data_IF_774853103139
#
_entry.id   IF_774853103139
#
_cell.length_a   1.000
_cell.length_b   1.000
_cell.length_c   1.000
_cell.angle_alpha   90.00
_cell.angle_beta   90.00
_cell.angle_gamma   90.00
#
_symmetry.space_group_name_H-M   'P 1'
#
loop_
_entity.id
_entity.type
_entity.pdbx_description
1 polymer ?
#
# COMPACT_ATOMS: atom_id res chain seq x y z
N UNK A 1 43.62 -23.86 0.75
CA UNK A 1 43.27 -22.83 -0.45
C UNK A 1 41.98 -22.99 -0.66
N UNK A 2 41.34 -21.13 -0.16
CA UNK A 2 40.03 -20.87 0.22
C UNK A 2 39.26 -20.43 -0.71
N UNK A 3 38.58 -21.11 -1.00
CA UNK A 3 37.47 -20.18 -1.96
C UNK A 3 36.22 -19.84 -0.70
N UNK A 4 35.97 -18.72 -0.97
CA UNK A 4 34.95 -18.13 0.03
C UNK A 4 35.26 -16.31 -0.45
N UNK A 5 34.82 -16.45 -1.65
CA UNK A 5 35.11 -14.42 -2.09
C UNK A 5 34.43 -14.53 -3.39
N UNK A 6 33.01 -14.72 -3.67
CA UNK A 6 32.73 -15.06 -4.83
C UNK A 6 30.86 -14.37 -4.40
N UNK A 7 30.34 -13.78 -3.64
CA UNK A 7 28.60 -13.63 -3.47
C UNK A 7 28.11 -12.36 -2.96
N UNK A 8 28.87 -11.50 -2.77
CA UNK A 8 28.49 -9.91 -2.41
C UNK A 8 28.26 -8.96 -3.09
N UNK A 9 28.80 -8.69 -4.80
CA UNK A 9 28.95 -7.92 -5.75
C UNK A 9 27.32 -8.22 -6.33
N UNK A 10 26.28 -8.60 -6.70
CA UNK A 10 25.29 -8.87 -6.93
C UNK A 10 24.04 -7.95 -6.29
N UNK A 11 24.09 -7.98 -5.07
CA UNK A 11 22.70 -7.24 -4.31
C UNK A 11 22.12 -6.14 -4.90
N UNK A 12 23.34 -4.96 -5.16
CA UNK A 12 22.38 -3.57 -6.23
C UNK A 12 21.57 -3.90 -7.40
N UNK A 13 22.36 -5.13 -8.27
CA UNK A 13 21.92 -5.28 -9.47
C UNK A 13 20.52 -5.99 -9.16
N UNK A 14 20.46 -6.90 -8.33
CA UNK A 14 18.88 -7.80 -8.02
C UNK A 14 17.74 -6.36 -7.63
N UNK A 15 17.98 -5.71 -6.42
CA UNK A 15 17.45 -4.84 -6.40
C UNK A 15 16.46 -3.77 -7.28
N UNK A 16 17.54 -3.40 -8.39
CA UNK A 16 17.34 -2.62 -9.75
C UNK A 16 16.18 -3.17 -10.75
N UNK A 17 16.96 -4.53 -10.68
CA UNK A 17 15.69 -5.65 -11.50
C UNK A 17 14.37 -5.30 -10.71
N UNK A 18 14.33 -5.63 -9.30
CA UNK A 18 13.09 -6.23 -8.96
C UNK A 18 12.39 -4.79 -8.94
N UNK A 19 12.89 -3.25 -9.08
CA UNK A 19 12.28 -2.07 -9.44
C UNK A 19 11.55 -2.40 -10.60
N UNK A 20 12.57 -2.27 -11.52
CA UNK A 20 11.98 -2.42 -13.08
C UNK A 20 10.92 -3.54 -13.17
N UNK A 21 10.92 -4.75 -12.46
CA UNK A 21 9.63 -5.33 -12.10
C UNK A 21 8.36 -4.88 -12.70
N UNK A 22 8.98 -4.40 -10.71
CA UNK A 22 6.95 -3.92 -10.47
C UNK A 22 7.07 -2.44 -11.08
N UNK A 23 7.88 -1.73 -11.22
CA UNK A 23 7.13 -0.81 -12.43
C UNK A 23 6.62 -0.72 -13.46
N UNK A 24 7.25 -2.24 -13.96
CA UNK A 24 6.16 -2.60 -15.45
C UNK A 24 5.18 -3.40 -15.22
N UNK A 25 5.30 -3.83 -14.26
CA UNK A 25 3.34 -4.51 -13.58
C UNK A 25 2.52 -3.42 -13.78
N UNK A 26 2.78 -2.05 -12.43
CA UNK A 26 1.73 -1.50 -12.51
C UNK A 26 1.28 -0.65 -13.51
N UNK A 27 2.55 -0.05 -14.05
CA UNK A 27 2.28 0.17 -15.58
C UNK A 27 1.20 -0.20 -16.74
N UNK A 28 0.93 -1.60 -16.27
CA UNK A 28 -0.02 -2.33 -17.08
C UNK A 28 -1.51 -1.83 -17.10
N UNK A 29 -1.85 -1.63 -15.65
CA UNK A 29 -3.33 -0.97 -15.04
C UNK A 29 -3.62 0.06 -15.57
N UNK A 30 -5.06 0.24 -16.70
CA UNK A 30 -5.27 1.92 -16.83
C UNK A 30 -5.52 2.30 -15.68
N UNK A 31 -5.61 4.13 -16.10
CA UNK A 31 -5.53 4.90 -15.27
C UNK A 31 -7.16 5.37 -15.51
N UNK A 32 -7.63 5.45 -13.69
CA UNK A 32 -8.81 5.79 -13.24
C UNK A 32 -9.64 6.78 -13.84
N UNK A 33 -10.95 7.42 -14.71
CA UNK A 33 -11.78 8.70 -14.85
C UNK A 33 -12.06 8.78 -13.43
N UNK A 34 -13.16 10.29 -13.53
CA UNK A 34 -13.14 10.71 -11.96
C UNK A 34 -14.61 9.31 -11.79
N UNK A 35 -15.37 9.39 -12.60
CA UNK A 35 -16.79 8.65 -12.77
C UNK A 35 -16.60 7.26 -12.36
N UNK A 36 -15.35 6.69 -13.30
CA UNK A 36 -14.82 5.24 -12.61
C UNK A 36 -14.41 4.97 -11.23
N UNK A 37 -13.72 5.96 -11.12
CA UNK A 37 -13.13 6.25 -9.05
C UNK A 37 -14.39 5.91 -8.33
N UNK A 38 -15.60 6.64 -8.57
CA UNK A 38 -16.96 6.90 -8.23
C UNK A 38 -18.13 6.00 -7.92
N UNK A 39 -17.97 5.07 -9.36
CA UNK A 39 -18.95 3.42 -9.64
C UNK A 39 -17.50 2.52 -8.85
N UNK A 40 -16.64 2.74 -8.44
CA UNK A 40 -15.38 1.69 -7.69
C UNK A 40 -15.94 1.97 -6.21
N UNK A 41 -15.82 3.30 -6.12
CA UNK A 41 -16.52 3.27 -4.96
C UNK A 41 -17.61 3.02 -4.24
N UNK A 42 -18.81 3.42 -5.07
CA UNK A 42 -20.09 2.54 -4.47
C UNK A 42 -19.85 0.82 -4.54
N UNK A 43 -19.31 0.42 -5.52
CA UNK A 43 -19.26 -0.59 -5.14
C UNK A 43 -18.38 -1.32 -3.99
N UNK A 44 -17.69 -0.67 -3.15
CA UNK A 44 -17.03 -0.91 -2.26
C UNK A 44 -17.93 -0.66 -0.98
N UNK A 45 -18.59 0.77 -0.93
CA UNK A 45 -19.36 0.96 0.17
C UNK A 45 -20.43 -0.26 0.32
N UNK A 46 -21.18 -0.98 -0.95
CA UNK A 46 -22.01 -1.86 -1.20
C UNK A 46 -21.63 -3.60 -0.69
N UNK A 47 -20.31 -3.35 -0.88
CA UNK A 47 -19.96 -4.81 -0.37
C UNK A 47 -19.88 -4.61 1.34
N UNK A 48 -19.61 -3.99 1.78
CA UNK A 48 -18.49 -3.41 2.86
C UNK A 48 -20.30 -3.82 3.81
N UNK A 49 -21.19 -3.10 3.24
CA UNK A 49 -22.48 -3.22 3.97
C UNK A 49 -23.11 -4.53 3.76
N UNK A 50 -23.32 -5.16 2.67
CA UNK A 50 -23.50 -6.47 2.18
C UNK A 50 -22.62 -7.65 3.40
N UNK A 51 -21.57 -7.51 3.61
CA UNK A 51 -20.40 -8.78 4.93
C UNK A 51 -21.14 -8.05 6.17
N UNK A 52 -21.34 -7.06 6.46
CA UNK A 52 -22.20 -6.48 7.53
C UNK A 52 -23.36 -7.03 7.76
N UNK A 53 -23.98 -7.23 6.74
CA UNK A 53 -25.32 -7.66 6.73
C UNK A 53 -25.49 -9.41 6.88
N UNK A 54 -24.64 -9.45 6.40
CA UNK A 54 -24.34 -11.33 6.76
C UNK A 54 -23.85 -11.77 8.24
N UNK A 55 -23.16 -11.22 8.93
CA UNK A 55 -22.88 -11.13 10.25
C UNK A 55 -23.87 -10.70 11.06
N UNK A 56 -24.49 -9.68 10.97
CA UNK A 56 -25.76 -9.27 11.84
C UNK A 56 -27.14 -10.13 11.98
N UNK A 57 -27.49 -10.89 10.60
CA UNK A 57 -28.16 -12.13 10.08
C UNK A 57 -27.85 -13.07 9.83
N UNK A 58 -27.44 -13.55 11.00
CA UNK A 58 -27.20 -14.71 10.36
C UNK A 58 -28.28 -16.02 9.81
N UNK A 59 -29.77 -15.88 10.20
CA UNK A 59 -30.70 -16.39 9.99
C UNK A 59 -31.38 -15.78 8.79
N UNK A 60 -30.78 -15.28 7.46
CA UNK A 60 -31.22 -15.17 6.38
C UNK A 60 -31.30 -16.35 5.68
N UNK A 61 -32.42 -16.11 4.49
CA UNK A 61 -32.25 -17.62 3.69
C UNK A 61 -31.14 -17.70 2.66
N UNK A 62 -31.05 -18.96 2.32
CA UNK A 62 -29.63 -19.36 1.45
C UNK A 62 -29.94 -18.26 0.08
N UNK A 63 -30.89 -17.70 -0.52
CA UNK A 63 -30.77 -17.21 -1.72
C UNK A 63 -30.05 -16.13 -1.31
N UNK A 64 -30.86 -15.08 -0.73
CA UNK A 64 -30.46 -13.68 0.14
C UNK A 64 -28.79 -14.00 0.86
N UNK A 65 -28.33 -14.71 1.36
CA UNK A 65 -26.96 -15.04 1.52
C UNK A 65 -26.20 -15.23 0.81
N UNK A 66 -26.69 -15.84 -0.71
CA UNK A 66 -25.96 -15.56 -1.52
C UNK A 66 -25.36 -14.84 -2.58
N UNK A 67 -26.80 -13.89 -2.74
CA UNK A 67 -26.66 -12.48 -2.92
C UNK A 67 -25.75 -11.72 -2.11
N UNK A 68 -26.03 -11.49 -0.92
CA UNK A 68 -25.18 -10.88 -0.10
C UNK A 68 -23.62 -10.97 -0.32
N UNK A 69 -23.43 -12.29 -0.05
CA UNK A 69 -21.75 -13.10 -0.65
C UNK A 69 -21.06 -12.24 -2.13
N UNK A 70 -22.56 -12.42 -3.00
CA UNK A 70 -21.53 -11.60 -4.07
C UNK A 70 -21.49 -10.24 -4.23
N UNK A 71 -22.13 -9.40 -3.59
CA UNK A 71 -21.97 -7.98 -3.47
C UNK A 71 -20.78 -7.90 -2.89
N UNK A 72 -20.16 -8.53 -1.63
CA UNK A 72 -19.49 -8.71 -0.96
C UNK A 72 -17.95 -9.14 -1.80
N UNK A 73 -18.09 -9.97 -2.37
CA UNK A 73 -17.14 -10.39 -3.34
C UNK A 73 -16.73 -9.34 -4.40
N UNK A 74 -17.81 -8.64 -4.99
CA UNK A 74 -17.58 -7.19 -5.86
C UNK A 74 -16.96 -6.33 -5.02
N UNK A 75 -17.59 -5.78 -4.37
CA UNK A 75 -16.90 -5.12 -3.22
C UNK A 75 -15.47 -4.78 -3.52
N UNK A 76 -14.94 -6.08 -2.66
CA UNK A 76 -13.23 -6.52 -3.02
C UNK A 76 -12.53 -6.95 -4.14
N UNK A 77 -13.41 -7.05 -5.06
CA UNK A 77 -12.77 -6.89 -6.37
C UNK A 77 -12.39 -5.25 -7.18
N UNK A 78 -13.47 -4.42 -6.69
CA UNK A 78 -13.76 -3.11 -6.68
C UNK A 78 -12.49 -2.16 -6.21
N UNK A 79 -12.59 -2.93 -4.71
CA UNK A 79 -11.33 -1.88 -3.73
C UNK A 79 -10.04 -2.49 -4.65
N UNK A 80 -9.37 -3.77 -5.36
CA UNK A 80 -8.28 -4.12 -5.50
C UNK A 80 -8.17 -3.52 -6.91
N UNK A 81 -9.50 -2.83 -7.68
CA UNK A 81 -9.10 -2.32 -8.83
C UNK A 81 -8.49 -1.09 -8.55
N UNK A 82 -9.39 -0.31 -7.56
CA UNK A 82 -9.23 1.18 -7.10
C UNK A 82 -7.59 1.54 -6.70
N UNK A 83 -7.24 0.56 -5.88
CA UNK A 83 -5.94 -0.26 -5.53
C UNK A 83 -4.67 0.23 -6.66
N UNK A 84 -5.10 -0.84 -7.27
CA UNK A 84 -4.01 -1.14 -8.41
C UNK A 84 -3.89 0.00 -9.45
N UNK A 85 -5.17 0.69 -9.65
CA UNK A 85 -5.15 1.47 -10.98
C UNK A 85 -3.95 3.18 -9.87
N UNK A 86 -3.61 3.35 -8.98
CA UNK A 86 -3.56 4.40 -8.35
C UNK A 86 -1.95 3.84 -7.51
N UNK A 87 -1.24 2.16 -7.59
CA UNK A 87 -0.13 2.58 -7.56
C UNK A 87 0.83 3.66 -8.16
N UNK A 88 0.87 3.33 -9.58
CA UNK A 88 1.95 4.58 -9.94
C UNK A 88 1.84 6.08 -9.21
N UNK A 89 0.64 6.47 -8.55
CA UNK A 89 0.80 7.40 -7.94
C UNK A 89 1.78 7.24 -6.52
N UNK A 90 1.94 5.93 -6.33
CA UNK A 90 2.54 6.01 -5.31
C UNK A 90 3.96 5.74 -5.34
N UNK A 91 4.38 5.61 -6.50
CA UNK A 91 5.82 5.48 -6.91
C UNK A 91 5.88 6.73 -7.17
N UNK A 92 5.28 7.96 -7.98
CA UNK A 92 5.52 9.15 -8.10
C UNK A 92 5.90 10.13 -7.01
N UNK A 93 5.34 9.70 -5.80
CA UNK A 93 5.22 10.52 -5.12
C UNK A 93 6.41 10.15 -3.67
N UNK A 94 6.32 8.44 -3.62
CA UNK A 94 7.82 7.70 -3.19
C UNK A 94 9.17 8.79 -3.34
N UNK A 95 9.39 8.69 -4.82
CA UNK A 95 10.79 9.12 -5.89
C UNK A 95 11.23 10.70 -5.46
N UNK A 96 10.27 11.17 -4.31
CA UNK A 96 10.72 12.17 -3.94
C UNK A 96 11.39 12.33 -2.53
N UNK A 97 11.34 11.13 -2.11
CA UNK A 97 11.53 11.10 -0.52
C UNK A 97 13.10 9.98 -0.92
N UNK A 98 12.98 9.81 -1.74
CA UNK A 98 14.68 9.02 -2.02
C UNK A 98 15.91 9.60 -1.55
N UNK A 99 16.99 8.91 -1.46
CA UNK A 99 18.45 9.47 -1.03
C UNK A 99 18.14 10.06 0.22
N UNK A 100 17.14 9.77 1.40
CA UNK A 100 17.00 10.12 2.98
C UNK A 100 17.36 9.12 3.73
N UNK A 101 18.00 7.74 3.03
CA UNK A 101 18.36 6.97 4.36
C UNK A 101 16.96 5.79 3.86
N UNK A 102 15.92 5.84 3.40
CA UNK A 102 15.34 4.95 3.21
C UNK A 102 15.25 4.15 1.34
N UNK A 103 15.63 3.17 1.01
CA UNK A 103 15.33 2.69 -0.22
C UNK A 103 13.94 2.66 -0.62
N UNK A 104 14.24 3.21 -2.11
CA UNK A 104 12.69 3.12 -2.79
C UNK A 104 11.58 1.99 -2.62
N UNK A 105 11.56 1.38 -2.91
CA UNK A 105 11.17 -0.14 -2.45
C UNK A 105 10.57 -0.03 -0.71
N UNK A 106 11.01 0.41 -0.22
CA UNK A 106 10.63 0.62 1.34
C UNK A 106 9.56 1.60 1.46
N UNK A 107 10.16 3.03 0.24
CA UNK A 107 9.50 4.24 0.73
C UNK A 107 7.83 3.53 -0.25
N UNK A 108 7.56 2.81 -1.47
CA UNK A 108 6.77 2.27 -1.65
C UNK A 108 6.07 1.55 -1.05
N UNK A 109 6.82 0.87 -0.44
CA UNK A 109 5.54 -0.06 0.86
C UNK A 109 5.02 0.57 1.55
N UNK A 110 5.57 1.17 2.55
CA UNK A 110 5.18 2.98 3.24
C UNK A 110 4.27 3.57 2.75
N UNK A 111 3.62 3.77 1.45
CA UNK A 111 3.32 4.98 0.81
C UNK A 111 1.86 3.87 0.27
N UNK A 112 2.17 2.50 0.18
CA UNK A 112 0.88 1.78 -0.41
C UNK A 112 -0.20 1.48 0.92
N UNK A 113 0.52 1.45 2.13
CA UNK A 113 -0.20 1.30 3.33
C UNK A 113 -0.83 2.70 3.39
N UNK A 114 -0.28 3.61 3.21
CA UNK A 114 -1.17 5.00 2.94
C UNK A 114 -2.47 4.87 1.98
N UNK A 115 -2.38 4.15 1.01
CA UNK A 115 -2.95 4.03 -0.19
C UNK A 115 -4.08 3.50 0.16
N UNK A 116 -4.23 2.14 1.44
CA UNK A 116 -5.09 1.64 1.61
C UNK A 116 -5.86 2.04 2.37
N UNK A 117 -5.33 2.96 3.05
CA UNK A 117 -6.07 3.75 4.05
C UNK A 117 -6.79 4.61 3.40
N UNK A 118 -6.31 4.90 2.49
CA UNK A 118 -7.21 6.24 1.45
C UNK A 118 -7.96 5.91 0.87
N UNK A 119 -8.24 4.82 0.13
CA UNK A 119 -9.38 3.30 -0.30
C UNK A 119 -10.50 3.02 1.04
N UNK A 120 -9.53 2.65 1.95
CA UNK A 120 -10.84 2.01 3.08
C UNK A 120 -11.64 3.47 4.19
N UNK A 121 -11.08 4.93 3.82
CA UNK A 121 -11.66 6.02 3.82
C UNK A 121 -12.34 6.72 2.92
N UNK A 122 -12.26 6.78 1.68
CA UNK A 122 -12.41 7.76 0.48
C UNK A 122 -14.28 7.97 0.52
N UNK A 123 -14.94 9.06 1.00
CA UNK A 123 -15.82 9.50 0.62
C UNK A 123 -16.13 9.96 -0.91
N UNK A 124 -16.62 9.36 -1.69
CA UNK A 124 -16.89 9.57 -3.37
C UNK A 124 -18.00 11.39 -3.05
N UNK A 125 -19.09 11.00 -2.02
CA UNK A 125 -19.82 11.93 -1.32
C UNK A 125 -19.51 13.11 -1.80
N UNK A 126 -18.19 13.98 -1.67
CA UNK A 126 -17.58 15.14 -1.03
C UNK A 126 -17.46 15.73 -2.60
N UNK A 127 -17.14 15.00 -3.20
CA UNK A 127 -17.11 15.69 -4.54
C UNK A 127 -15.42 15.51 -5.36
N UNK A 128 -14.00 15.05 -4.29
CA UNK A 128 -13.39 15.32 -4.68
C UNK A 128 -12.51 14.01 -5.56
N UNK A 129 -11.53 14.34 -6.40
CA UNK A 129 -10.84 13.10 -7.38
C UNK A 129 -9.88 12.36 -5.75
N UNK A 130 -10.07 11.20 -6.06
CA UNK A 130 -9.26 10.20 -5.18
C UNK A 130 -7.98 9.91 -5.10
N UNK A 131 -7.35 11.02 -5.73
CA UNK A 131 -6.07 10.82 -6.13
C UNK A 131 -5.62 12.23 -5.23
N UNK A 132 -6.32 13.75 -5.12
CA UNK A 132 -6.23 14.47 -4.27
C UNK A 132 -6.10 13.65 -2.95
N UNK A 133 -7.30 13.39 -2.38
CA UNK A 133 -7.47 12.79 -1.25
C UNK A 133 -6.63 11.61 -0.97
N UNK A 134 -5.76 10.74 -1.48
CA UNK A 134 -5.25 9.57 -1.56
C UNK A 134 -3.32 10.04 -1.65
N UNK A 135 -3.36 11.23 -1.99
CA UNK A 135 -1.88 12.06 -2.13
C UNK A 135 -1.78 12.17 -0.27
N UNK A 136 -2.35 12.81 0.14
CA UNK A 136 -2.54 13.43 1.96
C UNK A 136 -1.98 12.25 2.32
N UNK A 137 -2.27 10.73 2.66
CA UNK A 137 -2.38 9.37 2.86
C UNK A 137 -1.06 8.80 2.59
N UNK A 138 -0.78 8.92 1.36
CA UNK A 138 0.51 8.39 0.87
C UNK A 138 1.44 9.03 1.64
N UNK A 139 1.55 10.33 1.75
CA UNK A 139 2.67 11.37 2.04
C UNK A 139 2.92 10.88 3.43
N UNK A 140 1.86 11.18 4.26
CA UNK A 140 2.20 10.79 5.60
C UNK A 140 1.88 9.63 6.05
N UNK A 141 2.34 8.52 5.32
CA UNK A 141 2.99 6.81 5.83
C UNK A 141 4.30 7.03 5.14
N UNK A 142 4.64 7.68 4.65
CA UNK A 142 5.88 7.50 3.86
C UNK A 142 7.09 8.27 5.01
N UNK A 143 6.38 9.48 5.24
CA UNK A 143 7.00 10.40 6.49
C UNK A 143 6.91 9.74 7.74
N UNK A 144 5.65 9.31 8.32
CA UNK A 144 5.79 8.28 9.21
C UNK A 144 6.45 7.21 9.09
N UNK A 145 6.69 6.16 8.10
CA UNK A 145 7.89 5.64 7.94
C UNK A 145 9.45 5.57 8.17
N UNK A 146 9.94 6.77 7.59
CA UNK A 146 10.95 7.28 7.98
C UNK A 146 11.41 7.72 9.10
N UNK A 147 10.85 8.24 10.15
CA UNK A 147 10.46 8.82 11.27
C UNK A 147 10.72 7.59 12.31
N UNK A 148 10.06 6.40 12.16
CA UNK A 148 9.94 5.45 13.17
C UNK A 148 11.22 4.61 12.81
N UNK A 149 11.76 4.27 11.22
CA UNK A 149 12.89 3.85 11.08
C UNK A 149 14.21 4.87 11.49
N UNK A 150 14.17 5.86 11.56
CA UNK A 150 15.19 6.55 12.36
C UNK A 150 15.34 6.32 13.95
N UNK A 151 14.26 6.44 14.32
CA UNK A 151 14.06 5.87 15.92
C UNK A 151 14.94 4.70 15.82
N UNK A 152 14.56 3.85 15.19
CA UNK A 152 14.86 2.37 15.46
C UNK A 152 16.55 2.27 15.18
N UNK A 153 17.02 3.27 14.64
CA UNK A 153 18.87 3.19 13.83
C UNK A 153 19.10 4.15 15.12
N UNK A 154 18.68 4.98 15.96
CA UNK A 154 19.35 5.72 16.79
C UNK A 154 18.82 4.80 17.85
N UNK A 155 17.67 3.71 18.63
CA UNK A 155 18.23 3.48 19.50
C UNK A 155 18.98 2.19 19.81
N UNK A 156 19.34 0.95 18.07
CA UNK A 156 20.56 0.38 17.97
C UNK A 156 21.81 0.96 18.15
N UNK A 157 21.75 2.00 17.94
CA UNK A 157 23.69 2.80 18.05
C UNK A 157 23.44 3.52 19.50
N UNK A 158 22.77 2.86 20.05
CA UNK A 158 22.87 3.80 21.96
C UNK A 158 22.76 2.16 22.50
N UNK A 159 22.47 1.11 22.52
CA UNK A 159 22.63 -0.31 22.24
C UNK A 159 23.62 -1.16 22.32
N UNK A 160 24.63 -0.53 21.46
CA UNK A 160 26.14 -0.83 20.55
C UNK A 160 26.89 0.07 21.49
N UNK A 161 26.62 1.13 21.69
CA UNK A 161 27.64 2.13 23.04
C UNK A 161 27.57 1.72 23.84
N UNK A 162 26.82 0.96 24.47
CA UNK A 162 27.11 0.56 25.96
C UNK A 162 27.53 -1.08 26.48
N UNK A 163 27.50 -1.80 25.29
CA UNK A 163 27.76 -2.74 25.18
C UNK A 163 29.86 -2.64 24.77
N UNK A 164 30.15 -1.56 24.31
CA UNK A 164 31.82 -1.42 24.01
C UNK A 164 32.49 -0.77 25.26
N UNK A 165 31.72 -0.28 26.35
CA UNK A 165 32.32 -0.04 27.88
C UNK A 165 32.63 -0.94 29.08
N UNK A 166 32.53 -2.61 28.46
CA UNK A 166 31.80 -3.42 29.74
C UNK A 166 33.85 -4.48 28.99
N UNK A 167 34.58 -3.73 28.05
CA UNK A 167 35.96 -4.45 28.23
C UNK A 167 37.15 -3.91 28.18
#
# INVERSE_FOLDING_TARGET
>A
VDRTQGQDLDRPSQTADLVRVYLNEIGKRPLLTAAEEVELAKRIEAGIYADHLLKEHPRYGATRRAQLRMLARDGELARQQLLEANLRLVVSLAKRYTGRGMPLLDLIQEGNLGLIRAVDKFDYAKGFKFSTYATWWIRQAITRGMAEQTRTAVSYTHLRAHETEYY
#
